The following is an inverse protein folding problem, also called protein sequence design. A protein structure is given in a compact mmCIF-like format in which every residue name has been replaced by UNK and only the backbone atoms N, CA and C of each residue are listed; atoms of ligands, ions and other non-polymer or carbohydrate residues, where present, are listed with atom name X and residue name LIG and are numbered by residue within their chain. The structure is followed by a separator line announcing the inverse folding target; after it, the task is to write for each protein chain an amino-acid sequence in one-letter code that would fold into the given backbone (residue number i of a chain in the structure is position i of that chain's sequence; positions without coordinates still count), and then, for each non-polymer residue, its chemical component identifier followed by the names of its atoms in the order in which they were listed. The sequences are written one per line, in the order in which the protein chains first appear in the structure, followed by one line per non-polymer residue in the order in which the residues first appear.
data_IF_957425763144
#
_entry.id   IF_957425763144
#
_cell.length_a   1.000
_cell.length_b   1.000
_cell.length_c   1.000
_cell.angle_alpha   90.00
_cell.angle_beta   90.00
_cell.angle_gamma   90.00
#
_symmetry.space_group_name_H-M   'P 1'
#
loop_
_entity.id
_entity.type
_entity.pdbx_description
1 polymer ?
#
# COMPACT_ATOMS: atom_id res chain seq x y z
N UNK A 1 -10.20 5.13 -2.65
CA UNK A 1 -9.40 4.20 -2.37
C UNK A 1 -8.41 5.34 -3.21
N UNK A 2 -6.94 5.04 -2.01
CA UNK A 2 -6.21 6.04 -3.40
C UNK A 2 -5.42 4.66 -3.79
N UNK A 3 -5.51 4.96 -5.45
CA UNK A 3 -4.64 3.61 -6.00
C UNK A 3 -3.01 4.26 -5.97
N UNK A 4 -2.28 3.13 -5.62
CA UNK A 4 -0.90 3.12 -5.67
C UNK A 4 0.09 3.21 -6.60
N UNK A 5 -0.52 3.17 -7.83
CA UNK A 5 -0.35 3.00 -9.32
C UNK A 5 -1.66 3.95 -10.34
N UNK A 6 -0.55 4.08 -11.90
CA UNK A 6 -1.32 5.06 -12.96
C UNK A 6 -2.44 4.25 -13.40
N UNK A 7 -3.66 4.09 -13.46
CA UNK A 7 -5.06 3.50 -14.07
C UNK A 7 -4.62 3.27 -15.56
N UNK A 8 -4.70 4.56 -16.25
CA UNK A 8 -4.13 4.96 -17.57
C UNK A 8 -2.79 4.59 -18.23
N UNK A 9 -1.96 3.79 -17.54
CA UNK A 9 -0.67 3.59 -18.01
C UNK A 9 -1.24 2.70 -18.84
N UNK A 10 -0.21 2.13 -19.86
CA UNK A 10 -0.48 1.14 -21.35
C UNK A 10 -0.27 -0.42 -20.51
N UNK A 11 -0.88 -1.67 -20.63
CA UNK A 11 -0.30 -2.68 -20.08
C UNK A 11 0.83 -2.76 -20.93
N UNK A 12 1.70 -3.47 -20.13
CA UNK A 12 3.11 -4.04 -21.13
C UNK A 12 3.33 -5.65 -20.48
N UNK A 13 3.51 -6.57 -21.85
CA UNK A 13 3.40 -7.60 -21.45
C UNK A 13 4.96 -7.97 -20.51
N UNK A 14 4.43 -8.55 -19.56
CA UNK A 14 6.28 -8.11 -18.93
C UNK A 14 6.38 -10.27 -18.75
N UNK A 15 7.53 -10.15 -19.54
CA UNK A 15 7.86 -12.21 -19.32
C UNK A 15 8.35 -12.16 -17.85
N UNK A 16 7.28 -12.94 -17.15
CA UNK A 16 7.97 -13.54 -15.79
C UNK A 16 7.86 -14.90 -15.50
N UNK A 17 9.01 -15.07 -14.96
CA UNK A 17 9.47 -17.07 -14.18
C UNK A 17 8.43 -16.95 -13.25
N UNK A 18 7.47 -18.11 -13.83
CA UNK A 18 6.39 -18.29 -12.87
C UNK A 18 6.30 -20.14 -12.78
N UNK A 19 6.19 -20.43 -11.25
CA UNK A 19 5.44 -22.19 -11.27
C UNK A 19 4.78 -22.43 -12.78
N UNK A 20 5.08 -23.45 -13.46
CA UNK A 20 4.57 -24.33 -14.73
C UNK A 20 3.14 -24.84 -14.13
N UNK A 21 3.82 -25.92 -13.09
CA UNK A 21 2.02 -26.10 -12.75
C UNK A 21 1.23 -25.40 -11.94
N UNK A 22 1.43 -24.34 -11.54
CA UNK A 22 0.73 -22.89 -10.67
C UNK A 22 -0.25 -23.09 -11.58
N UNK A 23 0.75 -22.31 -13.11
CA UNK A 23 0.18 -21.81 -14.09
C UNK A 23 -0.89 -22.70 -14.61
N UNK A 24 -0.51 -24.01 -15.15
CA UNK A 24 -1.41 -25.16 -15.36
C UNK A 24 -2.51 -24.94 -14.67
N UNK A 25 -2.58 -25.36 -13.17
CA UNK A 25 -3.26 -25.28 -12.64
C UNK A 25 -5.08 -24.29 -12.42
N UNK A 26 -4.08 -22.97 -12.77
CA UNK A 26 -4.99 -21.43 -12.76
C UNK A 26 -5.87 -21.26 -14.52
N UNK A 27 -4.84 -22.03 -15.33
CA UNK A 27 -5.64 -22.04 -16.73
C UNK A 27 -6.56 -23.04 -16.30
N UNK A 28 -6.71 -24.32 -15.80
CA UNK A 28 -7.66 -25.27 -16.03
C UNK A 28 -8.47 -25.04 -14.80
N UNK A 29 -8.70 -23.76 -14.20
CA UNK A 29 -10.05 -23.20 -12.98
C UNK A 29 -10.17 -21.99 -13.90
N UNK A 30 -9.85 -21.57 -15.27
CA UNK A 30 -10.32 -20.86 -15.75
C UNK A 30 -10.10 -19.14 -15.66
N UNK A 31 -9.05 -19.22 -14.58
CA UNK A 31 -8.74 -18.21 -13.45
C UNK A 31 -7.73 -16.71 -14.87
N UNK A 32 -8.07 -15.61 -14.53
CA UNK A 32 -7.37 -14.54 -15.30
C UNK A 32 -6.40 -14.11 -14.72
N UNK A 33 -5.13 -14.81 -14.90
CA UNK A 33 -3.90 -15.15 -14.20
C UNK A 33 -3.15 -13.66 -14.48
N UNK A 34 -3.85 -12.79 -15.49
CA UNK A 34 -3.40 -10.83 -15.63
C UNK A 34 -4.15 -10.07 -14.31
N UNK A 35 -4.93 -10.26 -14.42
CA UNK A 35 -5.84 -9.72 -13.48
C UNK A 35 -5.58 -10.10 -11.50
N UNK A 36 -5.35 -11.10 -11.74
CA UNK A 36 -5.11 -12.00 -9.88
C UNK A 36 -3.58 -10.85 -10.34
N UNK A 37 -2.59 -11.00 -11.25
CA UNK A 37 -0.97 -11.25 -10.62
C UNK A 37 -1.33 -9.13 -10.99
N UNK A 38 -2.02 -8.52 -11.99
CA UNK A 38 -2.26 -6.84 -11.11
C UNK A 38 -2.58 -6.77 -9.79
N UNK A 39 -3.41 -7.20 -9.23
CA UNK A 39 -4.07 -7.41 -7.96
C UNK A 39 -3.04 -7.52 -6.79
N UNK A 40 -2.76 -8.30 -7.29
CA UNK A 40 -1.98 -9.05 -6.06
C UNK A 40 -0.15 -8.40 -6.02
N UNK A 41 0.11 -7.80 -7.35
CA UNK A 41 1.28 -6.41 -7.26
C UNK A 41 0.53 -5.25 -6.81
N UNK A 42 -0.15 -4.79 -7.01
CA UNK A 42 -0.50 -3.29 -6.44
C UNK A 42 -1.22 -3.73 -5.12
N UNK A 43 -1.20 -4.88 -4.40
CA UNK A 43 -1.28 -4.93 -2.98
C UNK A 43 -0.37 -5.14 -2.52
N UNK A 44 0.81 -5.83 -2.92
CA UNK A 44 2.15 -5.67 -2.78
C UNK A 44 3.03 -4.17 -2.62
N UNK A 45 2.91 -3.47 -3.42
CA UNK A 45 3.15 -2.48 -3.93
C UNK A 45 2.61 -1.39 -2.58
N UNK A 46 1.41 -1.27 -2.68
CA UNK A 46 0.75 -0.62 -1.61
C UNK A 46 1.23 -0.50 -0.10
N UNK A 47 1.77 -2.29 0.11
CA UNK A 47 1.98 -2.68 1.47
C UNK A 47 3.52 -1.60 1.95
N UNK A 48 4.16 -2.21 0.64
CA UNK A 48 5.65 -1.42 1.04
C UNK A 48 5.49 -0.30 0.89
N UNK A 49 4.70 0.53 0.05
CA UNK A 49 4.87 2.02 0.43
C UNK A 49 4.20 2.45 1.86
N UNK A 50 3.02 1.46 2.27
CA UNK A 50 2.91 2.43 3.77
C UNK A 50 3.96 1.88 4.90
N UNK A 51 4.40 0.81 4.61
CA UNK A 51 5.44 0.61 5.60
C UNK A 51 6.56 2.00 5.34
N UNK A 52 7.50 2.14 3.99
CA UNK A 52 8.07 2.96 3.72
C UNK A 52 7.58 4.13 4.25
N UNK A 53 6.62 4.63 4.28
CA UNK A 53 5.89 5.92 4.83
C UNK A 53 6.01 5.91 6.16
N UNK A 54 5.39 4.39 6.86
CA UNK A 54 5.99 4.68 8.64
C UNK A 54 6.75 4.93 8.86
N UNK A 55 7.81 4.35 8.31
CA UNK A 55 9.53 5.04 8.45
C UNK A 55 9.78 6.22 8.47
N UNK A 56 9.62 6.49 7.13
CA UNK A 56 9.93 8.22 6.85
C UNK A 56 9.38 8.88 7.87
N UNK A 57 8.17 8.55 8.40
CA UNK A 57 7.30 9.71 8.96
C UNK A 57 7.38 9.31 10.40
N UNK A 58 7.83 8.61 11.10
CA UNK A 58 8.28 7.81 12.74
C UNK A 58 9.05 8.70 13.40
N UNK A 59 9.58 9.56 12.87
CA UNK A 59 10.59 10.37 13.80
C UNK A 59 9.91 11.70 13.79
N UNK A 60 8.67 12.41 12.78
CA UNK A 60 8.18 13.55 11.93
C UNK A 60 6.71 13.40 13.38
N UNK A 61 6.43 12.00 13.57
CA UNK A 61 4.93 11.81 14.20
C UNK A 61 5.58 11.23 16.23
N UNK A 62 6.92 11.07 16.00
CA UNK A 62 7.75 11.10 17.33
C UNK A 62 7.18 12.30 18.00
N UNK A 63 8.48 13.13 17.07
CA UNK A 63 8.85 14.81 17.16
C UNK A 63 6.92 15.62 17.59
N UNK A 64 6.33 15.37 16.88
CA UNK A 64 5.04 16.15 16.94
C UNK A 64 4.04 15.70 18.37
N UNK A 65 4.16 14.20 19.01
CA UNK A 65 3.12 13.52 19.54
C UNK A 65 4.40 14.13 21.13
N UNK A 66 5.52 14.54 21.11
CA UNK A 66 6.16 14.83 21.84
C UNK A 66 5.81 16.62 22.21
N UNK A 67 5.48 17.01 20.86
CA UNK A 67 5.59 18.44 21.36
C UNK A 67 4.02 18.75 21.91
N UNK A 68 2.82 17.81 21.34
CA UNK A 68 1.53 17.92 21.54
C UNK A 68 1.47 17.28 23.39
N UNK A 69 2.85 16.35 23.64
CA UNK A 69 2.42 16.16 24.91
C UNK A 69 3.61 16.75 25.92
N UNK A 70 3.90 17.54 25.08
CA UNK A 70 4.70 18.68 25.92
C UNK A 70 3.97 20.33 26.11
N UNK A 71 3.28 20.51 25.20
CA UNK A 71 2.45 21.85 24.83
C UNK A 71 1.19 21.60 25.07
N UNK A 72 0.32 20.72 24.96
CA UNK A 72 -1.08 20.45 24.65
C UNK A 72 -1.08 20.66 23.19
N UNK A 73 -2.22 20.52 22.86
CA UNK A 73 -3.07 20.61 21.15
C UNK A 73 -3.71 22.20 21.80
N UNK A 74 -3.32 23.52 20.59
CA UNK A 74 -4.24 24.68 20.56
C UNK A 74 -5.69 23.99 20.82
N UNK A 75 -6.12 23.55 20.54
CA UNK A 75 -7.87 23.40 20.94
C UNK A 75 -7.72 22.72 22.32
N UNK A 76 -6.78 22.33 23.55
CA UNK A 76 -7.41 21.43 24.62
C UNK A 76 -8.22 22.85 25.48
N UNK A 77 -8.08 23.82 25.20
CA UNK A 77 -8.37 24.72 26.40
C UNK A 77 -10.14 25.13 25.75
N UNK A 78 -10.32 24.64 24.78
CA UNK A 78 -11.52 25.06 23.97
C UNK A 78 -12.52 23.62 24.23
N UNK A 79 -11.74 22.22 24.81
CA UNK A 79 -12.31 21.35 24.82
C UNK A 79 -12.94 20.75 26.13
N UNK A 80 -14.49 21.53 26.19
CA UNK A 80 -15.82 21.09 26.84
C UNK A 80 -16.39 19.71 27.12
N UNK A 81 -16.19 19.06 27.74
CA UNK A 81 -16.66 17.46 27.56
C UNK A 81 -17.90 18.03 29.05
#
# INVERSE_FOLDING_TARGET
MLVCYNLDAPKKPTNLTINSDLLSQAKNLNINISSVLETALADKVRQKMQTDWLEENTQSIIFYNNHVDTFGVFSDDLRTF
#
